data_IF_898290130935
#
_entry.id   IF_898290130935
#
_cell.length_a   1.000
_cell.length_b   1.000
_cell.length_c   1.000
_cell.angle_alpha   90.00
_cell.angle_beta   90.00
_cell.angle_gamma   90.00
#
_symmetry.space_group_name_H-M   'P 1'
#
loop_
_entity.id
_entity.type
_entity.pdbx_description
1 polymer ?
#
# COMPACT_ATOMS: atom_id res chain seq x y z
N UNK A 1 -4.22 12.57 -14.88
CA UNK A 1 -4.88 12.92 -14.10
C UNK A 1 -4.26 13.14 -12.48
N UNK A 2 -4.79 13.90 -12.18
CA UNK A 2 -4.56 14.67 -11.08
C UNK A 2 -4.35 13.53 -9.40
N UNK A 3 -3.31 13.40 -8.12
CA UNK A 3 -3.70 12.63 -7.21
C UNK A 3 -3.85 13.56 -6.33
N UNK A 4 -4.73 13.13 -5.35
CA UNK A 4 -4.63 14.28 -3.78
C UNK A 4 -3.71 13.77 -2.50
N UNK A 5 -3.25 12.48 -2.81
CA UNK A 5 -3.00 11.94 -1.39
C UNK A 5 -1.94 10.55 -1.73
N UNK A 6 -1.09 10.47 -1.32
CA UNK A 6 0.00 9.35 -1.28
C UNK A 6 0.41 8.61 0.34
N UNK A 7 -0.04 7.57 0.63
CA UNK A 7 0.41 6.87 1.73
C UNK A 7 0.80 5.28 1.65
N UNK A 8 1.63 5.12 0.75
CA UNK A 8 2.28 4.40 0.99
C UNK A 8 4.16 4.97 0.98
N UNK A 9 4.41 5.02 1.51
CA UNK A 9 5.72 5.65 1.36
C UNK A 9 6.47 5.34 2.69
N UNK A 10 7.58 5.20 2.85
CA UNK A 10 9.04 4.53 3.97
C UNK A 10 10.03 5.88 4.37
N UNK A 11 9.94 6.04 5.34
CA UNK A 11 10.87 6.49 6.15
C UNK A 11 12.10 6.23 6.47
N UNK A 12 13.30 6.27 7.14
CA UNK A 12 14.22 6.15 7.61
C UNK A 12 14.65 4.75 8.87
N UNK A 13 13.14 4.73 9.39
CA UNK A 13 12.62 3.94 10.12
C UNK A 13 12.75 2.12 8.98
N UNK A 14 12.18 2.50 7.92
CA UNK A 14 12.69 1.35 7.32
C UNK A 14 13.96 0.32 7.10
N UNK A 15 14.80 1.36 7.17
CA UNK A 15 16.62 0.85 7.71
C UNK A 15 16.75 1.01 6.03
N UNK A 16 16.03 0.94 4.95
CA UNK A 16 16.91 0.83 3.70
C UNK A 16 16.02 1.88 2.64
N UNK A 17 15.35 3.02 3.78
CA UNK A 17 14.51 4.16 3.02
C UNK A 17 15.90 5.33 3.87
N UNK A 18 15.64 6.12 2.78
CA UNK A 18 16.39 7.47 3.22
C UNK A 18 16.22 8.71 2.99
N UNK A 19 14.58 8.92 3.76
CA UNK A 19 14.16 10.02 4.19
C UNK A 19 13.33 9.81 4.93
N UNK A 20 13.69 11.12 5.91
CA UNK A 20 12.83 11.76 7.32
C UNK A 20 11.54 11.90 6.84
N UNK A 21 10.53 11.32 7.92
CA UNK A 21 9.52 12.00 7.94
C UNK A 21 8.79 13.47 7.26
N UNK A 22 10.26 14.26 7.56
CA UNK A 22 9.90 15.56 7.42
C UNK A 22 10.31 15.75 6.20
N UNK A 23 11.46 15.77 5.73
CA UNK A 23 11.32 15.36 4.18
C UNK A 23 10.48 14.97 3.38
N UNK A 24 10.00 13.86 3.55
CA UNK A 24 8.66 13.13 2.49
C UNK A 24 7.75 14.26 2.81
N UNK A 25 7.03 14.39 3.82
CA UNK A 25 6.15 15.53 4.34
C UNK A 25 6.51 17.18 3.36
N UNK A 26 7.93 17.45 3.83
CA UNK A 26 7.97 18.72 2.92
C UNK A 26 7.75 18.68 1.23
N UNK A 27 8.35 17.44 0.78
CA UNK A 27 7.78 16.85 -0.78
C UNK A 27 6.62 16.73 -0.79
N UNK A 28 5.74 16.46 -0.02
CA UNK A 28 4.50 16.18 -0.15
C UNK A 28 3.48 17.66 -0.51
N UNK A 29 3.99 18.58 0.40
CA UNK A 29 3.47 19.70 0.47
C UNK A 29 3.51 20.63 -0.78
N UNK A 30 5.30 20.24 -1.17
CA UNK A 30 5.76 20.98 -2.24
C UNK A 30 4.77 20.78 -3.70
N UNK A 31 4.50 19.32 -4.00
CA UNK A 31 3.74 18.65 -4.37
C UNK A 31 2.31 18.86 -4.52
N UNK A 32 1.77 19.43 -3.67
CA UNK A 32 -0.03 20.37 -3.11
C UNK A 32 -0.40 19.00 -3.02
N UNK A 33 -0.25 17.60 -2.34
CA UNK A 33 -0.99 16.55 -1.77
C UNK A 33 -1.65 17.32 -0.34
N UNK A 34 -2.29 16.66 -0.28
CA UNK A 34 -3.79 16.95 0.57
C UNK A 34 -3.71 16.30 1.37
N UNK A 35 -3.00 15.40 1.93
CA UNK A 35 -2.68 14.57 2.43
C UNK A 35 -1.39 13.61 2.30
N UNK A 36 -0.68 12.68 3.23
CA UNK A 36 0.40 11.91 3.32
C UNK A 36 0.15 11.02 4.68
N UNK A 37 0.73 10.06 3.75
CA UNK A 37 0.45 8.35 4.99
C UNK A 37 2.24 8.14 5.58
N UNK A 38 2.24 7.79 6.50
CA UNK A 38 3.30 6.75 6.42
C UNK A 38 3.51 5.57 6.76
N UNK A 39 4.10 4.90 5.87
CA UNK A 39 3.90 3.30 5.99
C UNK A 39 4.56 2.50 5.91
N UNK A 40 5.69 2.98 6.96
CA UNK A 40 7.66 1.84 7.40
C UNK A 40 6.83 0.30 7.56
N UNK A 41 7.82 -0.18 6.72
CA UNK A 41 7.75 -1.74 7.00
C UNK A 41 7.56 -2.52 8.92
N UNK A 42 6.78 -3.10 8.70
CA UNK A 42 6.67 -3.84 9.99
C UNK A 42 8.37 -4.68 10.45
N UNK A 43 8.03 -4.84 11.91
CA UNK A 43 9.72 -5.35 12.86
C UNK A 43 10.28 -6.68 11.95
N UNK A 44 9.11 -7.62 11.30
CA UNK A 44 9.71 -9.04 10.31
C UNK A 44 10.69 -8.72 9.42
N UNK A 45 10.29 -7.62 8.64
CA UNK A 45 11.28 -6.83 7.77
C UNK A 45 12.76 -6.70 7.78
N UNK A 46 14.06 -7.19 7.38
CA UNK A 46 15.27 -7.84 8.05
C UNK A 46 15.77 -5.67 8.29
N UNK A 47 15.78 -4.92 9.49
CA UNK A 47 16.14 -3.71 9.71
C UNK A 47 15.53 -2.49 9.56
N UNK A 48 14.07 -3.51 9.18
CA UNK A 48 13.53 -2.20 10.06
C UNK A 48 13.01 -1.49 11.65
N UNK A 49 11.69 -0.96 11.72
CA UNK A 49 11.52 -0.54 12.83
C UNK A 49 10.98 -1.47 13.95
N UNK A 50 11.46 -1.35 15.15
CA UNK A 50 10.86 -1.91 15.90
C UNK A 50 9.43 -1.80 16.40
N UNK A 51 8.49 -2.93 16.67
CA UNK A 51 6.98 -2.82 17.22
C UNK A 51 6.79 -0.77 18.37
N UNK A 52 7.54 -0.23 19.11
CA UNK A 52 7.33 0.95 19.74
C UNK A 52 7.31 1.68 18.48
N UNK A 53 8.09 2.17 17.44
CA UNK A 53 7.84 3.09 16.65
C UNK A 53 6.29 3.72 16.30
N UNK A 54 6.11 2.02 15.98
CA UNK A 54 4.19 2.34 15.57
C UNK A 54 3.44 2.84 16.86
N UNK A 55 3.76 2.42 18.52
CA UNK A 55 2.99 2.28 18.82
C UNK A 55 3.16 4.14 19.85
N UNK A 56 4.04 4.99 18.69
CA UNK A 56 4.42 6.08 19.89
C UNK A 56 3.74 7.13 18.40
N UNK A 57 2.95 6.94 17.35
CA UNK A 57 2.17 7.29 16.30
C UNK A 57 1.33 8.85 17.29
N UNK A 58 0.88 8.78 18.14
CA UNK A 58 0.37 9.76 19.43
C UNK A 58 1.20 11.15 19.27
N UNK A 59 2.44 11.06 18.89
CA UNK A 59 3.26 12.66 19.06
C UNK A 59 3.45 13.12 17.51
N UNK A 60 2.57 12.42 16.64
CA UNK A 60 2.32 13.19 15.24
C UNK A 60 1.13 13.77 15.05
N UNK A 61 1.27 15.11 14.83
CA UNK A 61 -0.09 16.26 14.67
C UNK A 61 -0.76 15.46 13.64
N UNK A 62 -1.99 15.54 13.45
CA UNK A 62 -3.29 15.67 12.52
C UNK A 62 -2.85 16.18 11.07
N UNK A 63 -2.15 17.49 11.23
CA UNK A 63 -1.92 18.02 10.40
C UNK A 63 -1.02 19.28 10.46
N UNK A 64 0.26 18.93 9.15
CA UNK A 64 1.68 19.80 9.31
C UNK A 64 1.64 20.39 7.86
N UNK A 65 2.10 21.78 8.11
CA UNK A 65 2.67 22.29 7.00
C UNK A 65 1.47 22.50 5.99
N UNK A 66 0.03 22.22 6.39
CA UNK A 66 -1.23 22.50 5.54
C UNK A 66 -1.36 21.14 5.16
N UNK A 67 -0.99 19.47 5.28
CA UNK A 67 -0.81 18.33 4.81
C UNK A 67 -1.19 17.75 6.03
N UNK A 68 -2.73 16.94 5.42
CA UNK A 68 -2.93 15.93 6.44
C UNK A 68 -2.24 14.75 6.72
N UNK A 69 -2.14 14.36 8.20
CA UNK A 69 -0.97 12.76 8.30
C UNK A 69 -1.74 12.34 8.66
N UNK A 70 -1.29 10.79 8.02
CA UNK A 70 -1.96 9.33 8.42
C UNK A 70 -0.71 8.48 8.89
N UNK A 71 -0.88 7.90 9.87
CA UNK A 71 -0.18 6.98 10.38
C UNK A 71 -0.34 5.38 9.95
N UNK A 72 0.26 5.12 9.37
CA UNK A 72 -0.15 3.55 9.13
C UNK A 72 1.49 2.88 9.17
N UNK A 73 1.45 1.37 8.61
CA UNK A 73 2.22 0.09 8.50
C UNK A 73 2.13 -0.39 7.00
N UNK A 74 3.29 -0.46 6.27
CA UNK A 74 3.35 -2.02 5.90
C UNK A 74 3.52 -3.10 6.72
N UNK A 75 2.45 -3.74 6.42
CA UNK A 75 2.64 -5.04 7.39
C UNK A 75 3.13 -6.28 6.61
N UNK A 76 3.86 -7.07 7.51
CA UNK A 76 4.63 -8.59 6.36
C UNK A 76 3.54 -9.79 6.54
N UNK A 77 2.70 -10.08 5.60
CA UNK A 77 2.46 -11.32 5.66
C UNK A 77 3.41 -12.59 5.59
N UNK A 78 2.85 -13.31 6.92
CA UNK A 78 4.07 -14.03 7.10
C UNK A 78 3.57 -15.47 7.27
N UNK A 79 2.22 -16.15 6.79
CA UNK A 79 2.08 -17.50 6.09
C UNK A 79 1.31 -17.69 5.19
N UNK A 80 0.53 -18.46 4.60
CA UNK A 80 -0.30 -18.53 3.62
C UNK A 80 -1.71 -18.44 4.64
N UNK A 81 -1.75 -18.50 5.71
CA UNK A 81 -2.93 -18.15 6.60
C UNK A 81 -3.94 -16.89 7.03
N UNK A 82 -2.48 -15.93 6.07
CA UNK A 82 -2.62 -14.46 6.28
C UNK A 82 -2.08 -13.35 7.45
N UNK A 83 -1.38 -14.27 8.47
CA UNK A 83 -1.22 -13.82 9.66
C UNK A 83 -0.26 -12.97 9.70
N UNK A 84 -0.11 -11.36 10.24
CA UNK A 84 1.13 -10.25 10.17
C UNK A 84 1.96 -10.84 11.08
N UNK A 85 2.95 -9.55 10.94
CA UNK A 85 3.85 -9.52 12.20
C UNK A 85 3.71 -8.74 12.84
N UNK A 86 2.72 -7.98 13.32
CA UNK A 86 2.33 -6.72 14.41
C UNK A 86 0.95 -7.23 14.83
N UNK A 87 0.19 -7.07 15.88
CA UNK A 87 -0.69 -7.87 16.69
C UNK A 87 -2.32 -6.74 16.08
N UNK A 88 -3.13 -7.27 16.26
CA UNK A 88 -4.02 -6.33 16.40
C UNK A 88 -4.34 -5.21 17.29
N UNK A 89 -3.53 -5.03 18.37
CA UNK A 89 -3.34 -4.07 19.46
C UNK A 89 -2.77 -3.12 19.36
N UNK A 90 -1.38 -3.32 17.76
CA UNK A 90 -0.43 -2.19 17.47
C UNK A 90 -1.85 -1.54 16.34
N UNK A 91 -2.15 -2.41 15.12
CA UNK A 91 -2.68 -2.42 14.18
C UNK A 91 -3.90 -1.31 14.36
N UNK A 92 -4.69 -1.73 15.39
CA UNK A 92 -5.71 -0.60 15.72
C UNK A 92 -5.49 0.74 15.98
N UNK A 93 -4.06 1.13 16.20
CA UNK A 93 -3.81 2.35 16.60
C UNK A 93 -3.39 3.31 15.64
N UNK A 94 -3.18 2.66 14.21
CA UNK A 94 -3.11 3.14 12.96
C UNK A 94 -3.86 3.53 12.23
N UNK A 95 -4.19 5.04 11.42
CA UNK A 95 -5.03 4.83 10.70
C UNK A 95 -5.40 4.38 9.51
N UNK A 96 -3.80 2.93 8.73
CA UNK A 96 -4.58 2.11 8.32
C UNK A 96 -3.38 1.35 8.14
N UNK A 97 -3.58 -0.21 7.66
CA UNK A 97 -2.95 -0.99 7.67
C UNK A 97 -2.58 -1.89 5.83
N UNK A 98 -1.37 -1.44 5.65
CA UNK A 98 -1.38 -2.31 4.03
C UNK A 98 -0.54 -3.74 4.42
N UNK A 99 -0.87 -4.68 3.70
CA UNK A 99 -0.69 -6.00 4.16
C UNK A 99 0.10 -6.51 2.73
N UNK A 100 1.34 -6.98 2.77
CA UNK A 100 2.14 -7.09 1.55
C UNK A 100 2.61 -8.73 1.88
N UNK A 101 2.82 -8.79 0.67
CA UNK A 101 4.26 -10.44 0.85
C UNK A 101 5.31 -9.93 0.25
N UNK A 102 6.27 -10.26 1.26
CA UNK A 102 8.17 -9.87 0.88
C UNK A 102 8.70 -10.89 1.12
N UNK A 103 9.65 -11.14 0.03
CA UNK A 103 10.46 -12.08 0.00
C UNK A 103 11.20 -12.82 1.14
N UNK A 104 11.97 -11.67 2.09
CA UNK A 104 12.36 -11.54 3.21
C UNK A 104 11.60 -12.43 4.51
N UNK A 105 10.35 -12.09 3.94
CA UNK A 105 9.41 -12.58 5.40
C UNK A 105 8.44 -14.25 5.39
N UNK A 106 8.06 -14.08 3.91
CA UNK A 106 7.45 -14.86 3.82
C UNK A 106 8.06 -15.85 2.02
N UNK A 107 8.35 -17.10 2.38
CA UNK A 107 8.80 -17.88 0.86
C UNK A 107 7.57 -17.76 0.16
N UNK A 108 7.99 -17.75 -0.97
CA UNK A 108 6.66 -17.53 -2.02
C UNK A 108 6.29 -19.23 -2.42
N UNK A 109 4.89 -19.35 -2.08
CA UNK A 109 4.26 -20.68 -2.52
C UNK A 109 3.62 -20.60 -4.28
N UNK A 110 2.93 -21.81 -4.46
CA UNK A 110 1.70 -21.78 -5.50
C UNK A 110 1.19 -20.59 -5.55
N UNK A 111 0.46 -20.20 -6.69
CA UNK A 111 -0.70 -19.41 -6.90
C UNK A 111 -1.58 -19.23 -6.29
N UNK A 112 -2.50 -20.64 -5.42
CA UNK A 112 -3.10 -20.49 -4.53
C UNK A 112 -2.98 -20.08 -3.31
N UNK A 113 -1.95 -20.63 -2.67
CA UNK A 113 -1.23 -20.14 -1.54
C UNK A 113 -1.20 -19.03 -1.14
N UNK A 114 -0.06 -18.32 -2.05
CA UNK A 114 -0.28 -17.15 -2.28
C UNK A 114 -1.64 -16.12 -1.95
N UNK A 115 -2.32 -16.52 -3.20
CA UNK A 115 -3.83 -15.69 -2.78
C UNK A 115 -4.56 -16.32 -1.44
N UNK A 116 -4.07 -17.16 -1.02
CA UNK A 116 -4.93 -17.56 0.27
C UNK A 116 -4.04 -16.89 1.42
N UNK A 117 -2.84 -16.46 1.35
CA UNK A 117 -2.23 -15.28 2.14
C UNK A 117 -2.49 -14.29 2.31
N UNK A 118 -2.87 -13.61 0.76
CA UNK A 118 -3.42 -12.32 1.00
C UNK A 118 -5.09 -12.13 1.49
N UNK A 119 -6.15 -12.83 0.99
CA UNK A 119 -7.38 -13.33 1.57
C UNK A 119 -7.37 -13.43 2.80
N UNK A 120 -6.60 -13.98 3.10
CA UNK A 120 -6.60 -14.37 5.28
C UNK A 120 -5.75 -12.46 5.64
N UNK A 121 -5.19 -12.07 5.19
CA UNK A 121 -5.29 -10.74 5.31
C UNK A 121 -6.31 -9.63 5.50
N UNK A 122 -6.69 -9.87 4.35
CA UNK A 122 -7.98 -8.99 4.12
C UNK A 122 -9.07 -9.21 5.49
N UNK A 123 -9.27 -10.23 5.96
CA UNK A 123 -9.95 -10.99 6.65
C UNK A 123 -9.73 -9.90 8.05
N UNK A 124 -8.51 -9.49 8.51
CA UNK A 124 -8.25 -8.47 9.21
C UNK A 124 -8.80 -6.99 9.25
N UNK A 125 -9.97 -6.89 10.20
CA UNK A 125 -10.78 -5.42 10.02
C UNK A 125 -9.62 -4.33 9.95
N UNK A 126 -8.38 -4.18 10.19
CA UNK A 126 -7.42 -3.30 9.70
C UNK A 126 -6.66 -2.84 8.54
N UNK A 127 -6.63 -4.56 8.05
CA UNK A 127 -6.29 -4.10 6.82
C UNK A 127 -6.78 -3.75 6.10
N UNK A 128 -6.87 -2.52 5.32
CA UNK A 128 -6.87 -1.43 4.17
C UNK A 128 -6.73 -1.82 2.43
N UNK A 129 -5.86 -1.97 2.62
CA UNK A 129 -4.88 -2.35 1.30
C UNK A 129 -4.31 -3.46 0.94
N UNK A 130 -4.05 -4.30 0.04
CA UNK A 130 -2.81 -4.91 -0.32
C UNK A 130 -1.84 -4.38 -1.31
N UNK A 131 -0.79 -4.35 -0.58
CA UNK A 131 0.44 -3.92 -1.14
C UNK A 131 0.68 -4.65 -2.43
N UNK A 132 1.20 -3.85 -3.69
CA UNK A 132 1.44 -4.09 -4.88
C UNK A 132 1.41 -5.84 -5.05
N UNK A 133 0.34 -6.13 -5.00
CA UNK A 133 -0.10 -7.71 -5.71
C UNK A 133 0.45 -8.04 -7.53
N UNK A 134 1.05 -7.49 -8.07
CA UNK A 134 1.91 -7.28 -8.81
C UNK A 134 3.53 -8.32 -8.77
N UNK A 135 3.71 -8.28 -7.89
CA UNK A 135 4.82 -8.96 -7.99
C UNK A 135 5.18 -10.83 -8.51
N UNK A 136 5.53 -10.88 -9.74
CA UNK A 136 5.57 -12.02 -10.18
C UNK A 136 6.00 -13.17 -9.39
N UNK A 137 6.73 -12.66 -8.31
CA UNK A 137 7.52 -13.56 -7.53
C UNK A 137 6.88 -14.57 -6.87
N UNK A 138 5.31 -14.06 -6.60
CA UNK A 138 4.37 -14.34 -5.93
C UNK A 138 2.96 -14.82 -7.09
N UNK A 139 3.12 -15.63 -7.56
CA UNK A 139 2.66 -16.07 -8.85
C UNK A 139 0.90 -16.65 -7.73
N UNK A 140 -0.41 -15.37 -8.54
CA UNK A 140 -1.68 -15.41 -7.60
C UNK A 140 -2.96 -15.91 -8.86
N UNK A 141 -4.08 -15.93 -8.39
CA UNK A 141 -5.12 -16.21 -8.82
C UNK A 141 -6.24 -14.53 -8.95
N UNK A 142 -5.94 -13.79 -10.28
CA UNK A 142 -6.53 -12.57 -8.95
C UNK A 142 -7.95 -12.71 -9.23
N UNK A 143 -8.93 -13.46 -10.17
CA UNK A 143 -10.15 -13.75 -9.94
C UNK A 143 -10.32 -13.79 -8.50
N UNK A 144 -9.78 -14.88 -7.88
CA UNK A 144 -10.26 -14.95 -6.44
C UNK A 144 -9.46 -13.72 -5.77
N UNK A 145 -8.77 -13.61 -5.81
CA UNK A 145 -8.24 -12.19 -5.14
C UNK A 145 -8.70 -10.87 -5.65
N UNK A 146 -10.12 -10.50 -6.58
CA UNK A 146 -10.50 -9.43 -6.49
C UNK A 146 -11.31 -9.68 -5.64
N UNK A 147 -12.12 -10.93 -5.93
CA UNK A 147 -13.74 -10.85 -5.63
C UNK A 147 -13.38 -10.93 -3.81
N UNK A 148 -12.31 -11.44 -3.62
CA UNK A 148 -12.33 -11.29 -1.97
C UNK A 148 -12.17 -9.50 -1.63
N UNK A 149 -11.33 -9.20 -2.42
CA UNK A 149 -10.99 -7.67 -2.22
C UNK A 149 -12.24 -6.64 -1.88
N UNK A 150 -13.32 -7.24 -2.95
CA UNK A 150 -14.67 -6.38 -3.12
C UNK A 150 -15.62 -7.12 -1.94
N UNK A 151 -15.41 -8.36 -1.79
CA UNK A 151 -15.74 -8.54 -0.69
C UNK A 151 -15.64 -7.93 0.95
N UNK A 152 -14.28 -7.85 1.36
CA UNK A 152 -13.74 -7.35 2.11
C UNK A 152 -13.46 -6.16 2.30
N UNK A 153 -13.91 -4.88 1.27
CA UNK A 153 -13.49 -3.82 0.92
C UNK A 153 -12.21 -3.31 1.20
N UNK A 154 -11.45 -4.18 0.58
CA UNK A 154 -9.89 -4.14 0.40
C UNK A 154 -9.48 -3.62 -0.70
N UNK A 155 -8.94 -2.29 -0.78
CA UNK A 155 -8.33 -2.01 -1.72
C UNK A 155 -7.02 -2.66 -2.42
N UNK A 156 -7.05 -2.64 -3.60
CA UNK A 156 -5.84 -3.00 -4.39
C UNK A 156 -5.05 -1.70 -4.95
N UNK A 157 -3.68 -2.11 -4.80
CA UNK A 157 -2.68 -1.07 -5.37
C UNK A 157 -1.94 -1.64 -6.75
N UNK A 158 -1.77 -0.05 -7.16
CA UNK A 158 -0.67 -0.42 -8.68
C UNK A 158 0.43 0.71 -7.93
N UNK A 159 1.29 -0.23 -7.66
CA UNK A 159 2.28 0.66 -7.25
C UNK A 159 3.44 1.27 -7.82
N UNK A 160 3.80 2.19 -7.85
CA UNK A 160 4.42 2.75 -9.04
C UNK A 160 6.17 2.48 -9.26
N UNK A 161 6.63 1.98 -7.90
CA UNK A 161 7.77 1.37 -7.56
C UNK A 161 8.10 -0.16 -8.20
N UNK A 162 6.75 -0.64 -8.74
CA UNK A 162 7.15 -2.07 -9.40
C UNK A 162 7.44 -1.68 -11.02
N UNK A 163 7.22 -0.67 -11.58
CA UNK A 163 7.28 -0.26 -13.12
C UNK A 163 9.00 0.06 -12.85
N UNK A 164 9.42 0.77 -12.28
CA UNK A 164 10.89 1.54 -12.65
C UNK A 164 12.15 0.38 -12.99
N UNK A 165 12.80 0.33 -13.80
CA UNK A 165 13.70 -0.63 -14.45
C UNK A 165 14.27 -1.29 -13.38
N UNK A 166 14.97 -0.77 -12.38
CA UNK A 166 15.57 -0.96 -10.85
C UNK A 166 14.69 -1.71 -10.37
N UNK A 167 13.71 -2.17 -10.61
CA UNK A 167 12.70 -2.70 -9.33
C UNK A 167 12.90 -4.17 -9.55
N UNK A 168 13.05 -4.75 -8.20
CA UNK A 168 12.97 -6.21 -8.46
C UNK A 168 12.21 -7.10 -8.77
N UNK A 169 11.03 -6.61 -8.42
CA UNK A 169 9.62 -7.16 -8.93
C UNK A 169 9.35 -7.79 -10.30
N UNK A 170 9.10 -9.19 -10.66
CA UNK A 170 8.81 -9.69 -11.75
C UNK A 170 7.24 -9.47 -12.27
N UNK A 171 7.73 -9.29 -13.60
CA UNK A 171 6.25 -9.07 -14.59
C UNK A 171 5.51 -8.32 -14.07
N UNK A 172 5.68 -7.56 -13.16
CA UNK A 172 4.65 -6.46 -12.59
C UNK A 172 3.99 -5.75 -13.81
N UNK A 173 4.10 -5.01 -15.06
CA UNK A 173 3.33 -4.74 -15.78
C UNK A 173 2.21 -5.28 -16.48
N UNK A 174 2.93 -6.94 -16.68
CA UNK A 174 1.74 -7.94 -17.46
C UNK A 174 0.80 -7.92 -15.82
N UNK A 175 1.17 -8.80 -15.18
CA UNK A 175 0.34 -8.83 -13.62
C UNK A 175 -0.64 -7.60 -13.64
N UNK A 176 -0.22 -6.48 -13.83
CA UNK A 176 -1.25 -5.50 -13.53
C UNK A 176 -2.00 -5.49 -14.31
N UNK A 177 -1.90 -5.26 -15.67
CA UNK A 177 -2.55 -5.29 -16.66
C UNK A 177 -3.56 -6.67 -16.79
N UNK A 178 -3.33 -7.58 -16.49
CA UNK A 178 -4.48 -9.11 -16.20
C UNK A 178 -5.31 -8.50 -15.18
N UNK A 179 -4.64 -7.97 -13.84
CA UNK A 179 -5.50 -8.33 -12.74
C UNK A 179 -6.45 -6.85 -12.94
N UNK A 180 -5.78 -5.63 -13.57
CA UNK A 180 -6.69 -4.60 -13.71
C UNK A 180 -8.11 -5.08 -14.47
N UNK A 181 -7.82 -6.03 -15.92
CA UNK A 181 -8.83 -6.52 -16.52
C UNK A 181 -9.94 -7.03 -15.80
N UNK A 182 -9.61 -7.90 -14.80
CA UNK A 182 -10.44 -8.19 -13.60
C UNK A 182 -11.16 -7.41 -13.08
N UNK A 183 -10.53 -6.55 -11.74
CA UNK A 183 -11.10 -5.81 -10.87
C UNK A 183 -12.15 -4.48 -11.50
N UNK A 184 -11.37 -4.04 -12.88
CA UNK A 184 -12.34 -3.62 -13.83
C UNK A 184 -13.98 -4.47 -13.97
N UNK A 185 -14.22 -5.44 -13.90
CA UNK A 185 -15.28 -5.98 -14.37
C UNK A 185 -16.47 -5.51 -12.78
N UNK A 186 -15.24 -5.61 -11.68
CA UNK A 186 -15.93 -5.57 -10.56
C UNK A 186 -16.17 -4.51 -10.25
N UNK A 187 -15.56 -3.34 -10.28
CA UNK A 187 -15.54 -2.04 -10.36
C UNK A 187 -15.04 -2.08 -8.57
N UNK A 188 -14.09 -2.38 -8.83
CA UNK A 188 -13.18 -2.60 -7.42
C UNK A 188 -12.04 -1.56 -7.29
N UNK A 189 -12.26 -0.53 -6.36
CA UNK A 189 -11.00 0.88 -5.92
C UNK A 189 -10.10 0.49 -5.95
N UNK A 190 -9.24 0.66 -6.56
CA UNK A 190 -7.78 1.04 -6.80
C UNK A 190 -6.94 2.31 -5.83
N UNK A 191 -6.02 2.30 -5.52
CA UNK A 191 -5.07 3.34 -4.86
C UNK A 191 -3.49 3.30 -5.71
N UNK A 192 -3.22 4.26 -5.72
CA UNK A 192 -1.59 4.53 -6.65
C UNK A 192 -1.03 4.99 -5.02
N UNK A 193 0.05 3.61 -4.76
CA UNK A 193 0.99 4.17 -4.12
C UNK A 193 2.24 4.29 -4.92
N UNK A 194 3.44 5.26 -4.62
CA UNK A 194 4.88 5.49 -5.01
C UNK A 194 5.62 4.83 -4.46
N UNK A 195 5.72 4.07 -3.15
CA UNK A 195 6.10 3.11 -2.92
C UNK A 195 7.61 4.12 -2.29
N UNK A 196 7.76 5.45 -1.98
CA UNK A 196 8.52 6.17 -1.80
C UNK A 196 9.58 5.67 -0.63
N UNK A 197 10.65 5.36 -0.95
CA UNK A 197 11.86 5.36 -0.01
C UNK A 197 13.08 6.30 0.25
N UNK A 198 12.47 7.60 -0.57
CA UNK A 198 13.22 8.50 -0.82
C UNK A 198 12.72 10.09 -0.97
N UNK A 199 12.64 11.13 -0.53
CA UNK A 199 11.00 12.46 -0.49
C UNK A 199 11.02 12.61 -1.98
N UNK A 200 11.97 12.29 -2.99
CA UNK A 200 11.63 13.29 -4.30
C UNK A 200 10.49 11.97 -5.03
N UNK A 201 10.58 10.71 -4.64
CA UNK A 201 9.28 9.64 -5.24
C UNK A 201 8.30 9.99 -4.47
N UNK A 202 7.75 10.48 -3.47
CA UNK A 202 6.72 11.18 -3.17
C UNK A 202 5.67 11.58 -4.04
N UNK A 203 4.78 10.71 -4.20
CA UNK A 203 3.50 11.30 -4.64
C UNK A 203 3.76 10.86 -6.24
N UNK A 204 5.48 10.62 -6.42
CA UNK A 204 5.11 10.41 -8.32
C UNK A 204 4.68 8.91 -8.47
N UNK A 205 3.83 8.93 -8.94
CA UNK A 205 2.04 7.90 -9.52
C UNK A 205 2.43 7.65 -11.23
N UNK A 206 3.85 8.04 -11.50
CA UNK A 206 3.78 8.63 -13.17
C UNK A 206 3.31 7.04 -14.43
N UNK A 207 3.93 6.35 -13.59
CA UNK A 207 4.18 4.48 -14.33
C UNK A 207 2.91 4.27 -14.05
N UNK A 208 2.33 4.27 -12.86
CA UNK A 208 0.82 3.51 -12.43
C UNK A 208 -0.16 4.37 -13.21
N UNK A 209 -0.45 5.74 -13.34
CA UNK A 209 -0.66 6.08 -14.07
C UNK A 209 -1.13 5.64 -15.56
N UNK A 210 -0.02 5.79 -16.25
CA UNK A 210 0.06 4.73 -17.40
C UNK A 210 -0.37 3.61 -17.62
N UNK A 211 -0.06 2.59 -16.33
CA UNK A 211 -1.07 1.29 -16.39
C UNK A 211 -2.69 1.70 -16.55
N UNK A 212 -3.20 2.35 -16.02
CA UNK A 212 -4.36 2.41 -15.78
C UNK A 212 -4.94 3.28 -16.97
N UNK A 213 -4.21 4.36 -17.93
CA UNK A 213 -4.37 4.68 -18.77
C UNK A 213 -4.39 3.68 -20.26
N UNK A 214 -3.61 2.80 -19.97
CA UNK A 214 -3.74 1.30 -20.93
C UNK A 214 -4.97 0.52 -20.31
N UNK A 215 -5.08 0.37 -19.33
CA UNK A 215 -6.25 -1.12 -18.87
C UNK A 215 -7.50 0.38 -19.10
N UNK A 216 -7.67 1.68 -19.10
CA UNK A 216 -8.89 2.40 -19.39
C UNK A 216 -9.71 2.30 -18.20
N UNK A 217 -8.77 2.60 -17.03
CA UNK A 217 -9.56 1.65 -15.85
C UNK A 217 -10.38 3.20 -15.62
N UNK A 218 -11.79 2.68 -14.83
CA UNK A 218 -12.42 4.72 -14.37
C UNK A 218 -12.04 5.11 -13.85
N UNK A 219 -11.72 6.48 -14.04
CA UNK A 219 -11.21 7.34 -12.56
C UNK A 219 -11.65 7.97 -11.36
N UNK A 220 -12.97 7.18 -11.78
CA UNK A 220 -14.07 7.43 -10.30
C UNK A 220 -13.50 6.15 -9.18
N UNK A 221 -12.83 5.26 -9.51
CA UNK A 221 -12.40 3.63 -8.84
C UNK A 221 -11.13 4.22 -8.60
N UNK A 222 -10.55 4.92 -8.74
CA UNK A 222 -8.84 5.40 -8.21
C UNK A 222 -9.08 6.52 -7.25
N UNK A 223 -8.84 5.74 -6.19
CA UNK A 223 -9.14 6.19 -4.51
C UNK A 223 -8.33 7.90 -4.28
N UNK A 224 -6.94 7.51 -4.74
CA UNK A 224 -6.38 9.10 -4.36
C UNK A 224 -6.71 10.14 -5.91
N UNK A 225 -7.42 9.45 -6.67
CA UNK A 225 -8.00 10.61 -7.79
C UNK A 225 -8.70 11.30 -7.17
N UNK A 226 -9.58 11.19 -5.66
CA UNK A 226 -10.35 12.08 -5.37
C UNK A 226 -10.02 12.27 -3.72
N UNK A 227 -10.44 13.52 -3.64
CA UNK A 227 -10.02 13.77 -1.95
C UNK A 227 -10.77 13.17 -1.28
N UNK A 228 -12.08 12.99 -1.08
CA UNK A 228 -13.01 11.97 -0.25
C UNK A 228 -11.75 10.72 -0.38
N UNK A 229 -11.88 10.35 -1.14
CA UNK A 229 -10.61 8.45 -1.45
C UNK A 229 -10.24 7.89 -0.12
N UNK A 230 -9.68 8.82 0.31
CA UNK A 230 -8.74 8.78 1.59
C UNK A 230 -10.02 7.82 2.80
N UNK A 231 -11.10 8.03 2.46
CA UNK A 231 -12.15 7.75 3.54
C UNK A 231 -12.19 5.93 3.55
N UNK A 232 -12.30 5.53 2.40
CA UNK A 232 -11.99 4.42 1.92
C UNK A 232 -11.17 3.32 2.48
N UNK A 233 -9.85 4.30 2.89
CA UNK A 233 -8.82 2.82 3.27
C UNK A 233 -8.32 3.31 4.67
N UNK A 234 -9.02 4.06 5.61
CA UNK A 234 -9.36 4.70 6.83
C UNK A 234 -9.93 3.69 7.45
N UNK A 235 -9.34 3.33 8.91
CA UNK A 235 -9.60 2.62 10.17
C UNK A 235 -10.66 3.78 10.29
N UNK A 236 -12.19 3.15 10.08
CA UNK A 236 -13.28 3.87 11.21
C UNK A 236 -12.91 4.50 12.21
N UNK A 237 -12.08 5.36 12.70
CA UNK A 237 -12.46 6.18 14.13
C UNK A 237 -13.40 6.51 13.97
N UNK A 238 -14.17 6.11 14.91
CA UNK A 238 -15.36 7.04 15.70
C UNK A 238 -14.80 8.55 16.48
#
# INVERSE_FOLDING_TARGET
MKIYFDIHTHTTASGHAFSTFKENLEEAAAKGLTAYGMSDHAPAMPGSAPEIYFNNFKCIRREVMGVQVYTGVEANIMDYQGNLDLNDSILKKMDYVIASLHVPCLKSGNAKENTDALIGAMKNPYVKIIGHPDDGRYPLEYERLICAAHEYKVALEVNNSSFVARSGRQNAAENVAEWLAVAKTYRLPVILGSDAHIYYDVGDVSESIKALERAVYPEELVLNARKDGIEYVLNGRG
#
